data_IF_444740294675
#
_entry.id   IF_444740294675
#
_cell.length_a   1.000
_cell.length_b   1.000
_cell.length_c   1.000
_cell.angle_alpha   90.00
_cell.angle_beta   90.00
_cell.angle_gamma   90.00
#
_symmetry.space_group_name_H-M   'P 1'
#
loop_
_entity.id
_entity.type
_entity.pdbx_description
1 polymer ?
#
# COMPACT_ATOMS: atom_id res chain seq x y z
N UNK A 1 -3.47 -5.86 11.17
CA UNK A 1 -4.96 -4.40 11.13
C UNK A 1 -4.71 -3.65 12.48
N UNK A 2 -4.32 -3.87 13.06
CA UNK A 2 -4.05 -3.00 14.41
C UNK A 2 -3.26 -1.68 14.24
N UNK A 3 -2.45 -2.04 13.55
CA UNK A 3 -0.88 -1.24 12.79
C UNK A 3 -1.43 -0.07 12.12
N UNK A 4 -2.49 -0.45 11.21
CA UNK A 4 -3.09 0.19 10.42
C UNK A 4 -4.13 1.35 10.89
N UNK A 5 -4.67 1.21 11.70
CA UNK A 5 -5.81 1.55 12.55
C UNK A 5 -5.29 2.37 13.36
N UNK A 6 -4.52 2.80 14.25
CA UNK A 6 -3.22 3.37 14.83
C UNK A 6 -2.51 4.46 13.99
N UNK A 7 -1.87 4.00 12.54
CA UNK A 7 -1.32 4.60 12.05
C UNK A 7 -2.60 5.83 11.33
N UNK A 8 -3.81 5.14 10.82
CA UNK A 8 -4.99 6.02 10.64
C UNK A 8 -5.87 7.07 11.60
N UNK A 9 -5.38 6.69 12.76
CA UNK A 9 -6.05 7.89 13.82
C UNK A 9 -5.00 8.96 14.00
N UNK A 10 -3.66 8.15 13.85
CA UNK A 10 -2.51 9.08 13.85
C UNK A 10 -2.57 10.48 12.95
N UNK A 11 -2.68 10.08 11.98
CA UNK A 11 -2.47 10.78 10.53
C UNK A 11 -3.90 11.62 10.78
N UNK A 12 -5.12 11.11 11.23
CA UNK A 12 -6.30 12.09 11.11
C UNK A 12 -6.20 13.32 12.41
N UNK A 13 -5.47 12.65 13.47
CA UNK A 13 -5.25 13.57 14.72
C UNK A 13 -4.53 14.77 14.34
N UNK A 14 -3.62 14.89 13.25
CA UNK A 14 -2.32 15.23 13.09
C UNK A 14 -2.89 16.15 11.87
N UNK A 15 -4.34 15.76 11.22
CA UNK A 15 -4.42 16.37 9.50
C UNK A 15 -4.15 16.11 8.66
N UNK A 16 -3.26 15.34 8.62
CA UNK A 16 -2.33 14.41 7.45
C UNK A 16 -3.46 13.86 6.56
N UNK A 17 -2.67 14.02 5.47
CA UNK A 17 -4.40 13.32 4.22
C UNK A 17 -3.91 12.02 3.63
N UNK A 18 -4.23 11.11 3.88
CA UNK A 18 -4.84 9.78 3.71
C UNK A 18 -5.41 10.04 2.39
N UNK A 19 -5.09 8.69 2.05
CA UNK A 19 -5.65 8.20 0.42
C UNK A 19 -5.83 7.01 0.33
N UNK A 20 -6.89 6.17 -0.17
CA UNK A 20 -6.90 4.90 0.14
C UNK A 20 -6.78 4.06 -1.53
N UNK A 21 -6.02 3.40 -1.78
CA UNK A 21 -5.98 2.30 -3.23
C UNK A 21 -7.08 0.98 -2.99
N UNK A 22 -7.99 1.24 -3.59
CA UNK A 22 -8.56 0.09 -4.26
C UNK A 22 -8.13 -0.48 -5.21
N UNK A 23 -7.90 -1.67 -5.47
CA UNK A 23 -8.14 -2.35 -6.86
C UNK A 23 -9.35 -3.20 -7.13
N UNK A 24 -9.67 -2.92 -8.27
CA UNK A 24 -10.47 -3.83 -8.82
C UNK A 24 -10.00 -4.35 -10.23
N UNK A 25 -10.49 -6.03 -10.57
CA UNK A 25 -9.97 -6.43 -11.48
C UNK A 25 -10.86 -6.51 -12.80
N UNK A 26 -10.91 -5.97 -13.62
CA UNK A 26 -11.60 -5.88 -14.59
C UNK A 26 -11.89 -7.58 -16.05
N UNK A 27 -10.99 -8.51 -15.03
CA UNK A 27 -10.80 -9.96 -15.45
C UNK A 27 -10.99 -10.90 -14.93
N UNK A 28 -11.41 -11.66 -14.12
CA UNK A 28 -11.34 -12.62 -13.46
C UNK A 28 -12.09 -12.93 -12.36
N UNK A 29 -11.87 -14.01 -10.88
CA UNK A 29 -12.47 -14.16 -10.05
C UNK A 29 -12.76 -13.15 -9.04
N UNK A 30 -11.15 -12.50 -8.70
CA UNK A 30 -11.30 -11.65 -7.61
C UNK A 30 -10.61 -10.50 -7.98
N UNK A 31 -11.00 -9.60 -6.94
CA UNK A 31 -11.51 -8.37 -6.73
C UNK A 31 -12.26 -7.46 -8.10
N UNK A 32 -13.70 -8.49 -8.39
CA UNK A 32 -14.37 -8.14 -9.51
C UNK A 32 -15.11 -7.04 -8.48
N UNK A 33 -15.76 -5.95 -9.70
CA UNK A 33 -16.60 -4.67 -9.22
C UNK A 33 -17.81 -5.03 -8.70
N UNK A 34 -18.18 -4.42 -7.55
CA UNK A 34 -19.73 -4.73 -6.54
C UNK A 34 -19.65 -6.11 -5.88
N UNK A 35 -18.57 -6.57 -5.69
CA UNK A 35 -18.32 -7.88 -4.76
C UNK A 35 -17.60 -7.30 -3.78
N UNK A 36 -18.10 -8.36 -2.35
CA UNK A 36 -17.43 -8.07 -1.04
C UNK A 36 -15.60 -7.58 -0.99
N UNK A 37 -15.16 -8.64 -2.25
CA UNK A 37 -13.65 -9.07 -1.91
C UNK A 37 -13.01 -7.43 -3.04
N UNK A 38 -13.53 -6.48 -3.59
CA UNK A 38 -13.19 -5.26 -3.17
C UNK A 38 -13.48 -4.20 -2.43
N UNK A 39 -14.04 -4.49 -1.32
CA UNK A 39 -14.69 -2.98 -0.15
C UNK A 39 -13.24 -3.20 0.74
N UNK A 40 -13.10 -1.88 0.79
CA UNK A 40 -12.11 -1.62 2.21
C UNK A 40 -12.51 -1.99 3.21
N UNK A 41 -11.99 -2.86 3.97
CA UNK A 41 -11.94 -3.69 5.38
C UNK A 41 -12.75 -2.60 6.62
N UNK A 42 -13.61 -2.92 6.93
CA UNK A 42 -14.85 -2.60 7.83
C UNK A 42 -14.14 -1.56 8.63
N UNK A 43 -13.01 -2.20 9.44
CA UNK A 43 -12.25 -1.48 10.52
C UNK A 43 -11.26 -0.58 10.14
N UNK A 44 -11.11 -0.22 8.51
CA UNK A 44 -10.12 0.92 8.31
C UNK A 44 -11.11 1.96 7.12
N UNK A 45 -12.51 1.79 7.26
CA UNK A 45 -13.08 2.62 5.85
C UNK A 45 -12.88 3.96 6.40
N UNK A 46 -12.70 4.68 4.29
CA UNK A 46 -12.36 5.69 4.93
C UNK A 46 -13.00 6.81 5.28
N UNK A 47 -12.90 7.76 5.56
CA UNK A 47 -14.17 8.86 5.88
C UNK A 47 -14.44 9.73 4.93
N UNK A 48 -15.74 10.35 4.69
CA UNK A 48 -16.19 10.95 3.36
C UNK A 48 -15.12 12.18 2.77
N UNK A 49 -14.32 12.62 3.64
CA UNK A 49 -13.45 13.52 3.33
C UNK A 49 -12.09 12.74 3.05
N UNK A 50 -11.80 11.85 2.86
CA UNK A 50 -10.92 10.74 2.27
C UNK A 50 -10.65 10.69 0.49
N UNK A 51 -9.71 10.89 -0.02
CA UNK A 51 -9.78 10.07 -1.09
C UNK A 51 -9.85 8.65 -1.39
N UNK A 52 -10.59 7.91 -2.11
CA UNK A 52 -10.56 6.72 -2.78
C UNK A 52 -10.23 7.07 -4.06
N UNK A 53 -8.63 6.19 -4.14
CA UNK A 53 -8.47 6.11 -5.92
C UNK A 53 -8.83 4.30 -6.14
N UNK A 54 -9.58 4.20 -7.33
CA UNK A 54 -9.17 2.68 -7.59
C UNK A 54 -8.76 2.90 -9.05
N UNK A 55 -7.87 1.35 -8.54
CA UNK A 55 -6.82 0.69 -9.73
C UNK A 55 -6.96 -0.48 -10.32
N UNK A 56 -6.63 -0.89 -11.37
CA UNK A 56 -6.99 -2.23 -12.09
C UNK A 56 -5.67 -2.96 -12.31
N UNK A 57 -4.21 -2.49 -12.44
CA UNK A 57 -2.79 -2.76 -11.78
C UNK A 57 -2.07 -2.43 -10.78
N UNK A 58 -1.50 -3.83 -10.50
CA UNK A 58 -0.58 -3.04 -9.09
C UNK A 58 0.25 -2.15 -8.89
N UNK A 59 0.72 -1.50 -10.20
CA UNK A 59 1.10 -0.04 -9.93
C UNK A 59 -0.12 0.82 -9.62
N UNK A 60 0.17 1.65 -8.40
CA UNK A 60 -0.98 2.79 -8.26
C UNK A 60 -0.86 3.81 -8.92
N UNK A 61 0.37 4.08 -9.36
CA UNK A 61 0.30 5.19 -9.97
C UNK A 61 -0.14 5.17 -11.70
N UNK A 62 -0.20 3.37 -11.94
CA UNK A 62 -0.76 3.43 -13.38
C UNK A 62 -2.31 3.73 -13.99
N UNK A 63 -2.11 4.85 -14.50
CA UNK A 63 -3.98 4.94 -15.13
C UNK A 63 -4.68 5.00 -14.24
N UNK A 64 -4.23 5.99 -13.05
CA UNK A 64 -4.50 6.78 -12.13
C UNK A 64 -4.33 8.06 -11.81
N UNK A 65 -5.26 8.66 -11.05
CA UNK A 65 -5.06 9.92 -10.91
C UNK A 65 -3.83 10.94 -9.56
N UNK A 66 -3.41 9.40 -9.18
CA UNK A 66 -2.57 9.33 -7.57
C UNK A 66 -1.32 10.21 -7.90
N UNK A 67 -0.77 10.66 -8.81
CA UNK A 67 0.31 11.67 -9.05
C UNK A 67 0.12 13.05 -8.77
N UNK A 68 -1.19 13.35 -9.78
CA UNK A 68 -2.06 14.54 -10.15
C UNK A 68 -2.60 14.77 -8.35
N UNK A 69 -3.06 14.15 -7.65
CA UNK A 69 -3.60 14.68 -6.18
C UNK A 69 -2.59 14.55 -5.56
N UNK A 70 -1.13 13.91 -5.68
CA UNK A 70 -0.24 14.44 -4.36
C UNK A 70 0.79 15.44 -5.02
N UNK A 71 0.57 15.87 -6.59
CA UNK A 71 1.53 17.18 -6.51
C UNK A 71 0.05 18.28 -6.13
N UNK A 72 -1.01 18.23 -6.71
CA UNK A 72 -1.75 18.81 -6.32
C UNK A 72 -1.66 19.58 -4.61
N UNK A 73 -1.27 18.29 -3.59
CA UNK A 73 -1.34 18.45 -2.27
C UNK A 73 -0.20 19.05 -1.80
N UNK A 74 1.07 19.23 -2.90
CA UNK A 74 2.55 19.49 -2.39
C UNK A 74 3.37 18.10 -1.44
N UNK A 75 2.73 17.18 -1.78
CA UNK A 75 3.31 15.85 -1.16
C UNK A 75 4.28 15.64 -1.65
N UNK A 76 5.34 15.51 -0.69
CA UNK A 76 6.29 15.07 -0.82
C UNK A 76 7.38 14.05 0.05
N UNK A 77 6.15 13.25 0.62
CA UNK A 77 6.89 11.87 1.46
C UNK A 77 5.57 11.06 1.50
N UNK A 78 5.66 9.84 1.57
CA UNK A 78 4.82 8.61 1.26
C UNK A 78 5.14 8.36 2.40
N UNK A 79 4.01 7.88 3.32
CA UNK A 79 3.94 6.42 4.47
C UNK A 79 3.08 5.58 3.76
N UNK A 80 3.61 4.20 3.79
CA UNK A 80 2.90 3.15 3.24
C UNK A 80 2.70 2.25 3.77
N UNK A 81 1.13 1.73 3.14
CA UNK A 81 1.15 0.18 4.22
C UNK A 81 -0.02 -0.34 3.38
N UNK A 82 -0.25 -1.53 3.23
CA UNK A 82 -1.62 -2.80 2.91
C UNK A 82 -0.57 -3.81 2.24
N UNK A 83 -1.43 -4.29 0.79
CA UNK A 83 -1.43 -5.51 0.75
C UNK A 83 -1.32 -5.90 -0.77
N UNK A 84 -1.35 -6.26 -1.73
CA UNK A 84 0.41 -7.46 -1.10
C UNK A 84 2.09 -6.88 -1.16
N UNK A 85 2.88 -7.07 -0.51
CA UNK A 85 3.97 -6.92 -0.38
C UNK A 85 4.96 -6.99 -1.73
N UNK A 86 4.45 -8.07 -2.34
CA UNK A 86 5.04 -8.73 -3.50
C UNK A 86 4.71 -8.50 -4.51
N UNK A 87 3.57 -7.52 -4.38
CA UNK A 87 2.88 -7.06 -5.75
C UNK A 87 2.30 -5.72 -5.68
N UNK A 88 1.46 -5.31 -5.25
CA UNK A 88 1.15 -3.34 -5.17
C UNK A 88 2.01 -2.76 -4.38
N UNK A 89 2.33 -3.22 -3.47
CA UNK A 89 3.22 -2.49 -2.27
C UNK A 89 4.75 -2.46 -3.16
N UNK A 90 5.23 -3.52 -3.59
CA UNK A 90 6.42 -3.54 -4.02
C UNK A 90 6.30 -2.25 -5.44
N UNK A 91 5.47 -2.66 -6.06
CA UNK A 91 5.37 -2.09 -7.75
C UNK A 91 5.22 -0.57 -7.58
N UNK A 92 4.25 -0.12 -6.62
CA UNK A 92 4.37 1.27 -6.23
C UNK A 92 5.19 2.21 -5.26
N UNK A 93 5.71 1.33 -4.59
CA UNK A 93 7.15 1.90 -4.24
C UNK A 93 8.06 2.08 -4.90
N UNK A 94 8.52 1.44 -5.95
CA UNK A 94 9.64 1.65 -7.04
C UNK A 94 9.23 2.88 -7.54
N UNK A 95 7.69 3.02 -8.36
CA UNK A 95 7.54 3.88 -9.28
C UNK A 95 6.84 5.38 -8.21
N UNK A 96 6.69 5.32 -7.08
CA UNK A 96 7.11 6.74 -5.91
C UNK A 96 8.75 6.95 -6.05
N UNK A 97 9.43 6.04 -6.17
CA UNK A 97 10.90 6.47 -5.79
C UNK A 97 11.36 7.26 -7.25
N UNK A 98 10.84 6.60 -8.47
CA UNK A 98 11.18 7.50 -9.38
C UNK A 98 10.82 8.66 -9.84
N UNK A 99 9.21 8.41 -9.02
CA UNK A 99 8.52 10.01 -9.06
C UNK A 99 9.44 10.87 -8.09
N UNK A 100 10.53 10.70 -7.35
CA UNK A 100 11.29 11.55 -6.33
C UNK A 100 10.63 11.26 -5.09
N UNK A 101 9.73 10.78 -4.72
CA UNK A 101 9.33 11.08 -3.29
C UNK A 101 10.17 10.64 -2.19
N UNK A 102 9.78 10.68 -1.22
CA UNK A 102 10.31 9.73 -0.29
C UNK A 102 9.55 8.96 0.67
N UNK A 103 9.87 8.05 0.47
CA UNK A 103 9.26 6.74 1.31
C UNK A 103 9.40 6.03 2.48
N UNK A 104 8.57 6.09 3.42
CA UNK A 104 8.66 4.76 4.77
C UNK A 104 7.32 4.00 4.26
N UNK A 105 8.27 2.59 4.70
CA UNK A 105 7.13 2.08 4.53
C UNK A 105 7.18 0.66 5.37
N UNK A 106 5.55 0.69 6.28
CA UNK A 106 5.75 0.26 7.08
C UNK A 106 5.17 -0.86 7.54
N UNK A 107 6.31 -2.02 7.67
CA UNK A 107 6.73 -3.66 7.52
C UNK A 107 5.88 -4.67 8.15
N UNK A 108 5.20 -4.05 9.79
CA UNK A 108 3.90 -4.76 10.24
C UNK A 108 2.34 -3.81 9.70
N UNK A 109 2.25 -3.09 9.04
CA UNK A 109 1.46 -2.60 8.35
C UNK A 109 1.38 -3.11 6.86
N UNK A 110 2.57 -4.32 6.46
CA UNK A 110 1.63 -4.80 5.52
C UNK A 110 1.91 -6.67 5.66
N UNK A 111 0.94 -7.22 4.17
CA UNK A 111 0.71 -8.24 4.20
C UNK A 111 0.79 -8.82 2.56
N UNK A 112 1.18 -10.23 3.00
CA UNK A 112 1.81 -11.20 1.62
C UNK A 112 1.03 -12.36 2.14
N UNK A 113 1.26 -13.49 1.08
CA UNK A 113 0.90 -15.09 1.55
C UNK A 113 2.40 -15.94 0.82
N UNK A 114 2.07 -16.87 0.96
CA UNK A 114 2.59 -17.97 0.51
C UNK A 114 2.59 -18.09 -1.34
N UNK A 115 3.73 -18.02 -1.87
CA UNK A 115 4.51 -18.12 -3.69
C UNK A 115 4.70 -20.11 -3.47
N UNK A 116 4.62 -20.12 -4.94
CA UNK A 116 5.21 -21.42 -5.54
C UNK A 116 5.84 -20.63 -6.64
N UNK A 117 7.10 -21.69 -6.62
CA UNK A 117 7.99 -21.94 -7.34
C UNK A 117 8.47 -22.86 -8.02
N UNK A 118 8.33 -23.77 -9.65
CA UNK A 118 9.31 -24.69 -9.38
C UNK A 118 8.96 -25.79 -7.99
N UNK A 119 8.04 -26.25 -8.18
CA UNK A 119 7.23 -26.87 -6.89
C UNK A 119 7.65 -27.18 -5.82
N UNK A 120 8.11 -25.96 -4.78
CA UNK A 120 8.73 -25.73 -4.11
C UNK A 120 7.81 -23.99 -3.50
N UNK A 121 7.15 -24.48 -2.12
CA UNK A 121 6.56 -23.18 -1.53
C UNK A 121 7.66 -22.37 -0.55
N UNK A 122 6.89 -20.87 -1.33
CA UNK A 122 8.27 -19.83 -0.12
C UNK A 122 6.98 -19.69 0.56
N UNK A 123 7.20 -19.45 1.92
CA UNK A 123 6.18 -19.23 2.56
C UNK A 123 6.06 -17.79 2.92
N UNK A 124 4.77 -16.93 3.25
CA UNK A 124 4.69 -15.79 2.92
C UNK A 124 5.73 -14.58 3.95
N UNK A 125 6.25 -15.29 5.20
CA UNK A 125 7.22 -15.04 5.97
C UNK A 125 8.68 -14.74 5.46
N UNK A 126 8.77 -15.67 4.74
CA UNK A 126 10.09 -15.32 4.04
C UNK A 126 9.94 -14.75 2.57
N UNK A 127 8.86 -14.37 1.90
CA UNK A 127 8.08 -13.28 0.89
C UNK A 127 8.61 -12.09 1.44
N UNK A 128 7.94 -11.69 2.77
CA UNK A 128 7.72 -9.78 3.21
C UNK A 128 9.23 -10.04 3.72
N UNK A 129 9.90 -10.92 4.46
CA UNK A 129 11.39 -10.39 4.82
C UNK A 129 12.39 -10.09 3.38
N UNK A 130 12.07 -10.96 2.43
CA UNK A 130 12.74 -10.84 1.28
C UNK A 130 12.98 -9.40 0.36
N UNK A 131 10.76 -9.00 0.06
CA UNK A 131 10.91 -7.68 -0.22
C UNK A 131 11.28 -6.52 1.06
N UNK A 132 11.24 -6.78 2.22
CA UNK A 132 11.06 -5.64 2.90
C UNK A 132 13.08 -5.53 3.18
N UNK A 133 13.61 -6.71 2.86
CA UNK A 133 14.82 -6.39 2.36
C UNK A 133 15.77 -5.49 1.21
N UNK A 134 14.68 -6.23 0.21
CA UNK A 134 14.78 -5.70 -1.12
C UNK A 134 14.49 -3.85 -1.15
N UNK A 135 13.66 -3.87 -0.28
CA UNK A 135 13.46 -2.09 -1.31
C UNK A 135 13.67 -1.19 0.34
N UNK A 136 14.61 -2.06 1.35
CA UNK A 136 14.97 -1.14 2.41
C UNK A 136 16.20 -0.17 1.60
N UNK A 137 16.41 0.87 2.18
CA UNK A 137 17.39 2.11 1.91
C UNK A 137 17.40 2.40 0.33
N UNK A 138 17.50 1.44 -0.55
CA UNK A 138 17.47 2.13 -1.87
C UNK A 138 16.15 2.87 -2.15
N UNK A 139 14.84 2.26 -1.77
CA UNK A 139 13.48 2.69 -2.86
C UNK A 139 12.69 3.48 -1.20
N UNK A 140 12.50 2.85 -0.10
CA UNK A 140 11.96 3.16 1.11
C UNK A 140 12.78 3.01 2.30
N UNK A 141 12.57 4.12 3.20
CA UNK A 141 12.87 3.36 5.01
C UNK A 141 12.05 2.69 5.34
N UNK A 142 12.50 1.47 5.93
CA UNK A 142 11.39 0.55 6.50
C UNK A 142 11.05 0.88 8.06
N UNK A 143 9.97 0.84 8.10
CA UNK A 143 9.66 0.88 9.91
C UNK A 143 8.89 0.03 10.47
N UNK A 144 8.81 0.10 11.88
CA UNK A 144 7.18 -0.69 11.90
C UNK A 144 6.23 0.40 12.61
N UNK A 145 5.16 0.44 13.06
CA UNK A 145 4.21 1.25 12.60
C UNK A 145 4.28 2.25 14.33
N UNK A 146 5.02 1.58 15.71
CA UNK A 146 5.11 1.89 16.80
C UNK A 146 6.20 3.12 16.35
N UNK A 147 6.79 3.28 15.45
CA UNK A 147 8.11 3.90 14.88
C UNK A 147 7.96 5.43 14.37
N UNK A 148 6.58 5.51 13.71
CA UNK A 148 6.14 6.37 13.67
C UNK A 148 5.66 7.90 14.08
N UNK A 149 5.64 7.59 15.18
CA UNK A 149 4.65 8.97 16.02
C UNK A 149 5.51 8.65 17.74
#
# INVERSE_FOLDING_TARGET
MNTIKDLLENFRKQNLQVIYIRHESLQGTFFNPNTDGVQIHHDIKPLVTETVIVKHEPNSFYETNLQNKLVENEITELVVCGMMTHMCIDTTIRAAKDYGYKITLISDGCATKDLKWNGVTLPASLIQSTYMASLNQKFANIKLGSEMF
#
